data_IF_924134531622
#
_entry.id   IF_924134531622
#
_cell.length_a   1.000
_cell.length_b   1.000
_cell.length_c   1.000
_cell.angle_alpha   90.00
_cell.angle_beta   90.00
_cell.angle_gamma   90.00
#
_symmetry.space_group_name_H-M   'P 1'
#
loop_
_entity.id
_entity.type
_entity.pdbx_description
1 polymer ?
#
# COMPACT_ATOMS: atom_id res chain seq x y z
N UNK A 1 1.77 -17.03 -4.00
CA UNK A 1 1.67 -15.69 -2.90
C UNK A 1 3.01 -15.28 -3.32
N UNK A 2 2.82 -13.95 -4.02
CA UNK A 2 4.46 -13.48 -4.34
C UNK A 2 4.53 -12.56 -2.52
N UNK A 3 6.09 -12.80 -2.26
CA UNK A 3 6.51 -12.29 -1.16
C UNK A 3 7.35 -11.24 -1.85
N UNK A 4 6.79 -10.01 -0.79
CA UNK A 4 6.83 -8.45 -1.68
C UNK A 4 7.83 -7.80 -0.58
N UNK A 5 8.88 -7.46 -0.50
CA UNK A 5 10.43 -6.62 0.01
C UNK A 5 9.64 -5.98 1.01
N UNK A 6 9.92 -6.09 2.34
CA UNK A 6 9.32 -5.75 4.03
C UNK A 6 10.59 -4.23 3.72
N UNK A 7 9.20 -2.83 4.10
CA UNK A 7 9.97 -1.83 4.24
C UNK A 7 10.64 -2.32 6.17
N UNK A 8 11.96 -1.92 6.13
CA UNK A 8 12.57 -2.05 7.54
C UNK A 8 12.78 -0.70 8.12
N UNK A 9 12.67 0.30 7.22
CA UNK A 9 13.21 1.83 7.34
C UNK A 9 11.62 2.29 7.22
N UNK A 10 11.67 3.78 7.62
CA UNK A 10 10.71 4.51 6.99
C UNK A 10 10.85 4.85 5.64
N UNK A 11 11.31 5.61 5.21
CA UNK A 11 12.05 5.99 3.80
C UNK A 11 11.79 4.73 2.72
N UNK A 12 12.22 3.40 3.02
CA UNK A 12 11.98 2.26 2.65
C UNK A 12 10.10 2.16 1.79
N UNK A 13 9.37 2.54 3.05
CA UNK A 13 7.45 2.80 2.71
C UNK A 13 7.77 3.89 1.34
N UNK A 14 7.98 4.97 1.34
CA UNK A 14 7.92 6.00 -0.04
C UNK A 14 8.62 5.77 -1.35
N UNK A 15 9.81 4.91 -0.97
CA UNK A 15 10.11 4.31 -2.20
C UNK A 15 9.85 2.93 -2.77
N UNK A 16 9.10 2.08 -2.09
CA UNK A 16 8.47 1.03 -2.48
C UNK A 16 6.73 1.36 -2.94
N UNK A 17 6.80 2.46 -2.55
CA UNK A 17 5.23 2.91 -2.72
C UNK A 17 5.32 3.57 -3.96
N UNK A 18 6.26 4.70 -4.91
CA UNK A 18 6.84 4.92 -6.13
C UNK A 18 6.58 4.01 -7.08
N UNK A 19 7.53 2.61 -6.71
CA UNK A 19 8.18 1.71 -7.69
C UNK A 19 7.09 0.93 -7.61
N UNK A 20 6.06 0.20 -6.92
CA UNK A 20 4.97 -0.49 -7.42
C UNK A 20 3.83 0.30 -7.98
N UNK A 21 3.55 1.84 -7.62
CA UNK A 21 2.58 2.47 -7.91
C UNK A 21 2.98 2.88 -9.43
N UNK A 22 4.26 3.15 -9.96
CA UNK A 22 4.68 3.45 -11.45
C UNK A 22 4.82 2.24 -11.92
N UNK A 23 4.88 0.65 -11.13
CA UNK A 23 4.58 -0.26 -11.76
C UNK A 23 3.51 -0.63 -12.37
N UNK A 24 2.02 0.03 -11.76
CA UNK A 24 0.78 -0.31 -11.70
C UNK A 24 0.59 -1.72 -10.71
N UNK A 25 1.53 -2.20 -9.68
CA UNK A 25 0.89 -3.04 -8.95
C UNK A 25 0.53 -2.87 -7.79
N UNK A 26 -1.06 -3.24 -7.76
CA UNK A 26 -1.84 -2.30 -6.85
C UNK A 26 -1.67 -3.29 -5.78
N UNK A 27 -1.62 -5.09 -6.07
CA UNK A 27 -1.58 -5.68 -4.98
C UNK A 27 -0.30 -5.56 -4.34
N UNK A 28 1.08 -5.27 -4.80
CA UNK A 28 1.92 -4.62 -4.32
C UNK A 28 2.06 -3.44 -3.54
N UNK A 29 1.49 -2.40 -3.80
CA UNK A 29 1.04 -1.20 -3.05
C UNK A 29 0.25 -1.69 -1.96
N UNK A 30 -0.60 -2.28 -1.63
CA UNK A 30 -1.64 -2.57 -0.86
C UNK A 30 -0.83 -3.74 0.40
N UNK A 31 0.18 -3.89 0.22
CA UNK A 31 1.16 -5.33 0.70
C UNK A 31 2.14 -4.36 1.79
N UNK A 32 1.82 -2.53 1.42
CA UNK A 32 2.75 -1.91 2.70
C UNK A 32 1.87 -1.42 3.54
N UNK A 33 0.40 -1.70 3.50
CA UNK A 33 -0.75 -1.51 4.77
C UNK A 33 -0.77 -2.73 5.58
N UNK A 34 -1.18 -2.10 7.26
CA UNK A 34 -1.81 -3.20 7.45
C UNK A 34 -2.90 -3.63 7.29
N UNK A 35 -3.38 -5.00 7.56
CA UNK A 35 -4.64 -5.29 7.53
C UNK A 35 -5.75 -4.82 7.33
N UNK A 36 -6.26 -3.67 8.32
CA UNK A 36 -7.01 -3.53 8.59
C UNK A 36 -6.97 -1.41 8.45
N UNK A 37 -6.16 -1.49 7.84
CA UNK A 37 -5.96 0.06 7.24
C UNK A 37 -7.11 0.90 6.68
N UNK A 38 -6.92 2.55 7.07
CA UNK A 38 -7.79 3.45 6.90
C UNK A 38 -6.86 4.22 5.75
N UNK A 39 -7.73 3.88 4.59
CA UNK A 39 -6.92 5.42 3.69
C UNK A 39 -8.13 6.39 3.44
N UNK A 40 -7.94 7.69 3.64
CA UNK A 40 -8.44 8.44 3.83
C UNK A 40 -8.63 9.23 2.62
N UNK A 41 -8.98 8.46 1.20
CA UNK A 41 -8.68 9.05 -0.13
C UNK A 41 -9.94 8.45 -1.09
N UNK A 42 -10.61 9.37 -1.64
CA UNK A 42 -10.44 10.62 -1.67
C UNK A 42 -10.92 11.39 -0.45
N UNK A 43 -11.14 12.74 -0.64
CA UNK A 43 -11.45 13.71 0.83
C UNK A 43 -13.14 13.07 0.93
N UNK A 44 -13.44 12.91 1.71
CA UNK A 44 -15.05 12.91 2.17
C UNK A 44 -15.14 11.28 2.05
N UNK A 45 -13.97 10.98 1.83
CA UNK A 45 -14.25 8.89 2.05
C UNK A 45 -13.29 8.22 2.14
N UNK A 46 -13.91 6.56 2.63
CA UNK A 46 -12.43 6.45 3.78
C UNK A 46 -12.78 5.20 3.21
N UNK A 47 -11.51 3.99 2.65
CA UNK A 47 -11.02 3.01 1.96
C UNK A 47 -10.54 2.03 3.55
N UNK A 48 -11.42 0.99 4.28
CA UNK A 48 -11.07 0.24 5.31
C UNK A 48 -10.45 -1.26 4.31
N UNK A 49 -9.69 -1.40 5.31
CA UNK A 49 -8.79 -2.90 5.06
C UNK A 49 -7.93 -2.92 3.91
N UNK A 50 -6.46 -3.59 3.74
CA UNK A 50 -5.75 -3.88 2.88
C UNK A 50 -6.71 -4.34 1.70
N UNK A 51 -7.49 -5.21 2.02
CA UNK A 51 -8.13 -5.59 0.58
C UNK A 51 -9.14 -5.17 -0.27
N UNK A 52 -9.63 -3.46 0.53
CA UNK A 52 -9.87 -2.70 -0.30
C UNK A 52 -9.26 -1.64 -0.61
N UNK A 53 -8.13 -1.83 -0.31
CA UNK A 53 -7.41 -0.23 -0.92
C UNK A 53 -6.51 -0.85 -2.54
N UNK A 54 -5.98 -2.41 -2.38
CA UNK A 54 -5.75 -3.18 -3.78
C UNK A 54 -6.90 -2.75 -5.06
#
# INVERSE_FOLDING_TARGET
MTEYEKALRPEDLTRLFVERANAGDADGVAALYAEDAVMAYPPGNVTVGRAAIR
#
